data_IF_383336959282
#
_entry.id   IF_383336959282
#
_cell.length_a   1.000
_cell.length_b   1.000
_cell.length_c   1.000
_cell.angle_alpha   90.00
_cell.angle_beta   90.00
_cell.angle_gamma   90.00
#
_symmetry.space_group_name_H-M   'P 1'
#
loop_
_entity.id
_entity.type
_entity.pdbx_description
1 polymer ?
#
# COMPACT_ATOMS: atom_id res chain seq x y z
N UNK A 1 29.51 -59.61 14.02
CA UNK A 1 28.96 -58.56 14.81
C UNK A 1 28.50 -56.90 13.94
N UNK A 2 27.55 -56.73 13.54
CA UNK A 2 27.03 -55.01 13.21
C UNK A 2 27.59 -54.10 13.04
N UNK A 3 27.70 -53.22 11.90
CA UNK A 3 27.41 -51.77 11.59
C UNK A 3 27.88 -51.80 10.11
N UNK A 4 27.35 -51.39 8.33
CA UNK A 4 26.65 -50.69 8.78
C UNK A 4 27.20 -49.07 8.29
N UNK A 5 27.24 -48.74 7.32
CA UNK A 5 27.56 -47.23 6.77
C UNK A 5 28.74 -45.77 6.60
N UNK A 6 29.09 -46.23 5.79
CA UNK A 6 28.89 -44.77 4.73
C UNK A 6 29.48 -44.70 3.17
N UNK A 7 28.94 -45.59 2.76
CA UNK A 7 28.86 -44.75 1.65
C UNK A 7 28.38 -43.05 1.76
N UNK A 8 29.43 -42.27 1.05
CA UNK A 8 29.27 -40.86 0.59
C UNK A 8 30.06 -40.20 1.01
N UNK A 9 31.29 -40.05 0.86
CA UNK A 9 32.08 -39.14 0.61
C UNK A 9 32.97 -38.92 -0.70
N UNK A 10 31.80 -38.11 -1.72
CA UNK A 10 31.58 -37.77 -2.78
C UNK A 10 31.24 -35.88 -2.55
N UNK A 11 31.84 -35.05 -3.14
CA UNK A 11 31.66 -33.72 -3.35
C UNK A 11 31.22 -32.55 -2.48
N UNK A 12 31.85 -32.37 -1.74
CA UNK A 12 31.83 -31.28 -0.62
C UNK A 12 33.14 -30.24 -1.11
N UNK A 13 33.12 -29.73 -2.54
CA UNK A 13 33.53 -28.93 -3.08
C UNK A 13 32.76 -27.32 -3.52
N UNK A 14 33.15 -26.47 -2.12
CA UNK A 14 32.80 -25.34 -1.80
C UNK A 14 32.04 -24.32 -3.30
N UNK A 15 31.49 -24.52 -4.36
CA UNK A 15 30.57 -23.53 -4.68
C UNK A 15 29.64 -22.46 -3.42
N UNK A 16 30.70 -21.86 -2.61
CA UNK A 16 30.67 -20.97 -2.30
C UNK A 16 29.82 -19.86 -3.11
N UNK A 17 28.32 -19.50 -3.55
CA UNK A 17 28.39 -18.91 -4.25
C UNK A 17 27.94 -17.99 -3.06
N UNK A 18 28.94 -16.89 -3.28
CA UNK A 18 28.54 -15.40 -2.31
C UNK A 18 27.27 -14.66 -3.08
N UNK A 19 25.57 -15.32 -3.01
CA UNK A 19 24.72 -14.49 -2.97
C UNK A 19 24.43 -13.70 -1.64
N UNK A 20 25.57 -12.70 -1.66
CA UNK A 20 25.60 -11.52 -0.71
C UNK A 20 23.85 -11.46 -1.13
N UNK A 21 22.62 -11.15 0.01
CA UNK A 21 21.60 -10.27 -0.40
C UNK A 21 22.18 -8.87 -0.46
N UNK A 22 22.50 -8.13 -1.55
CA UNK A 22 22.68 -6.65 -1.96
C UNK A 22 21.38 -5.70 -1.64
N UNK A 23 21.19 -4.95 -1.40
CA UNK A 23 20.44 -4.44 -0.93
C UNK A 23 19.58 -4.80 0.11
N UNK A 24 18.86 -3.62 1.42
CA UNK A 24 17.81 -3.34 1.64
C UNK A 24 17.10 -2.98 1.27
N UNK A 25 15.95 -4.06 0.79
CA UNK A 25 15.26 -3.97 -0.24
C UNK A 25 14.21 -3.55 1.16
N UNK A 26 13.39 -2.52 0.69
CA UNK A 26 12.48 -2.30 2.09
C UNK A 26 11.05 -3.20 1.64
N UNK A 27 10.50 -3.81 2.64
CA UNK A 27 9.68 -4.74 2.40
C UNK A 27 8.03 -4.39 1.51
N UNK A 28 8.56 -4.48 0.26
CA UNK A 28 7.39 -4.18 -0.77
C UNK A 28 5.66 -5.12 -0.40
N UNK A 29 5.08 -4.12 0.31
CA UNK A 29 3.53 -4.46 0.87
C UNK A 29 3.07 -4.98 -0.21
N UNK A 30 2.22 -5.88 -0.11
CA UNK A 30 1.17 -6.29 -1.53
C UNK A 30 -0.03 -6.22 -1.09
N UNK A 31 -1.03 -5.34 -2.07
CA UNK A 31 -2.16 -5.30 -2.20
C UNK A 31 -2.90 -5.72 -3.47
N UNK A 32 -4.02 -5.62 -3.60
CA UNK A 32 -5.47 -6.11 -4.69
C UNK A 32 -6.55 -5.00 -4.99
N UNK A 33 -6.61 -4.36 -6.04
CA UNK A 33 -7.30 -3.79 -6.14
C UNK A 33 -8.83 -4.24 -6.11
N UNK A 34 -9.28 -3.65 -5.04
CA UNK A 34 -10.63 -4.04 -4.79
C UNK A 34 -12.05 -3.36 -5.02
N UNK A 35 -12.03 -2.28 -5.58
CA UNK A 35 -12.92 -1.00 -6.21
C UNK A 35 -12.33 -0.35 -6.88
N UNK A 36 -12.72 0.21 -8.05
CA UNK A 36 -12.77 1.89 -8.77
C UNK A 36 -13.59 2.49 -9.21
N UNK A 37 -14.26 3.27 -8.22
CA UNK A 37 -14.66 4.32 -8.30
C UNK A 37 -14.53 5.79 -9.77
N UNK A 38 -15.48 5.75 -10.54
CA UNK A 38 -14.92 6.28 -11.54
C UNK A 38 -16.26 7.62 -11.32
N UNK A 39 -15.89 8.94 -12.17
CA UNK A 39 -16.00 10.02 -12.25
C UNK A 39 -17.73 10.50 -12.06
N UNK A 40 -18.30 11.67 -11.02
CA UNK A 40 -19.56 12.42 -10.79
C UNK A 40 -20.19 11.29 -9.74
N UNK A 41 -19.62 10.34 -8.94
CA UNK A 41 -20.12 9.57 -7.86
C UNK A 41 -19.93 10.46 -6.83
N UNK A 42 -21.47 10.61 -5.60
CA UNK A 42 -21.61 10.95 -4.48
C UNK A 42 -20.44 10.50 -3.73
N UNK A 43 -19.40 11.17 -2.86
CA UNK A 43 -18.58 11.28 -2.11
C UNK A 43 -18.97 9.78 -0.88
N UNK A 44 -20.31 10.19 -0.32
CA UNK A 44 -20.46 9.62 0.69
C UNK A 44 -21.10 8.00 0.26
N UNK A 45 -21.62 7.72 -0.84
CA UNK A 45 -22.52 6.56 -1.39
C UNK A 45 -21.04 5.93 -1.71
N UNK A 46 -20.20 6.50 -2.56
CA UNK A 46 -19.14 5.86 -2.84
C UNK A 46 -18.15 5.15 -2.25
N UNK A 47 -18.29 5.70 -0.58
CA UNK A 47 -17.45 4.76 0.75
C UNK A 47 -18.57 4.63 1.26
N UNK A 48 -19.54 4.45 1.42
CA UNK A 48 -20.31 3.52 2.30
C UNK A 48 -20.14 1.63 1.77
N UNK A 49 -19.90 1.77 0.55
CA UNK A 49 -19.60 0.41 0.10
C UNK A 49 -18.17 0.06 -0.13
N UNK A 50 -17.04 0.27 0.11
CA UNK A 50 -15.89 0.31 -0.11
C UNK A 50 -15.23 0.55 1.41
N UNK A 51 -15.54 1.35 2.60
CA UNK A 51 -14.62 1.29 3.44
C UNK A 51 -15.59 1.09 4.49
N UNK A 52 -14.99 0.09 5.78
CA UNK A 52 -16.02 -0.25 6.77
C UNK A 52 -16.15 1.15 7.58
N UNK A 53 -17.50 1.25 8.22
CA UNK A 53 -17.77 2.48 8.46
C UNK A 53 -17.63 2.15 10.45
N UNK A 54 -16.82 2.27 11.17
CA UNK A 54 -16.98 1.82 12.66
C UNK A 54 -18.16 3.30 13.39
N UNK A 55 -18.75 4.11 12.54
CA UNK A 55 -19.64 4.96 12.96
C UNK A 55 -21.25 4.39 12.69
N UNK A 56 -21.80 5.13 13.87
CA UNK A 56 -23.34 5.17 13.42
C UNK A 56 -23.71 6.13 13.01
N UNK A 57 -22.95 7.58 12.75
CA UNK A 57 -23.24 8.46 12.09
C UNK A 57 -23.25 8.19 10.58
N UNK A 58 -24.37 9.48 10.19
CA UNK A 58 -24.53 8.75 8.57
C UNK A 58 -22.91 9.83 7.61
N UNK A 59 -22.41 9.64 7.03
CA UNK A 59 -21.95 10.36 6.07
C UNK A 59 -22.56 11.55 5.03
N UNK A 60 -22.07 12.83 5.54
CA UNK A 60 -22.98 13.83 5.46
C UNK A 60 -21.93 14.89 3.87
N UNK A 61 -20.40 14.63 4.31
CA UNK A 61 -19.56 15.61 3.30
C UNK A 61 -20.11 15.59 1.69
N UNK A 62 -20.76 16.78 1.19
CA UNK A 62 -20.51 17.15 -0.24
C UNK A 62 -19.61 16.98 -1.13
N UNK A 63 -19.86 16.53 -1.85
CA UNK A 63 -18.66 16.65 -2.75
C UNK A 63 -18.90 15.30 -3.71
N UNK A 64 -18.03 15.60 -5.01
CA UNK A 64 -17.89 14.40 -5.81
C UNK A 64 -16.43 13.99 -5.79
N UNK A 65 -16.46 12.30 -6.45
CA UNK A 65 -15.23 11.65 -6.36
C UNK A 65 -14.95 11.98 -8.09
N UNK A 66 -13.75 12.02 -8.61
CA UNK A 66 -13.03 12.41 -9.73
C UNK A 66 -12.65 10.70 -10.29
N UNK A 67 -11.76 10.44 -9.68
CA UNK A 67 -11.38 8.96 -9.80
C UNK A 67 -11.08 8.38 -8.36
N UNK A 68 -11.23 7.48 -7.52
CA UNK A 68 -11.07 6.42 -6.47
C UNK A 68 -10.80 5.01 -6.44
N UNK A 69 -9.49 5.25 -6.76
CA UNK A 69 -9.03 3.18 -6.31
C UNK A 69 -9.02 2.70 -4.84
N UNK A 70 -9.65 1.36 -4.49
CA UNK A 70 -9.68 1.07 -3.20
C UNK A 70 -8.63 -0.48 -3.47
N UNK A 71 -7.79 -0.28 -2.36
CA UNK A 71 -6.63 -1.50 -2.49
C UNK A 71 -6.77 -1.93 -1.35
N UNK A 72 -6.63 -3.46 -0.95
CA UNK A 72 -7.12 -4.01 -0.01
C UNK A 72 -5.42 -5.02 0.38
N UNK A 73 -5.18 -4.68 1.36
CA UNK A 73 -3.73 -5.56 1.54
C UNK A 73 -3.22 -5.27 2.51
N UNK A 74 -1.54 -5.31 2.98
CA UNK A 74 -0.59 -5.07 3.88
C UNK A 74 -0.37 -3.44 4.01
N UNK A 75 -0.14 -2.71 4.98
CA UNK A 75 0.44 -1.27 5.24
C UNK A 75 1.68 -1.83 5.84
N UNK A 76 2.55 -1.22 5.68
CA UNK A 76 3.67 -0.68 6.94
C UNK A 76 3.87 0.09 8.37
N UNK A 77 4.25 -0.69 9.50
CA UNK A 77 3.59 -0.22 10.32
C UNK A 77 3.87 1.12 10.71
N UNK A 78 4.40 1.89 10.23
CA UNK A 78 4.79 3.31 10.36
C UNK A 78 4.50 4.06 9.03
N UNK A 79 3.56 5.08 8.75
CA UNK A 79 3.58 5.72 7.44
C UNK A 79 3.13 7.37 8.05
N UNK A 80 3.38 8.37 7.37
CA UNK A 80 3.62 10.10 7.88
C UNK A 80 2.87 10.60 6.77
N UNK A 81 1.91 11.49 6.94
CA UNK A 81 1.86 12.15 6.03
C UNK A 81 2.64 13.05 5.55
N UNK A 82 2.79 13.01 4.02
CA UNK A 82 3.59 13.64 2.97
C UNK A 82 4.35 12.71 2.54
N UNK A 83 4.67 11.37 3.40
CA UNK A 83 6.03 10.20 2.64
C UNK A 83 5.51 10.18 1.60
N UNK A 84 6.54 9.82 0.71
CA UNK A 84 6.63 9.57 -0.41
C UNK A 84 6.79 7.92 -0.61
N UNK A 85 5.51 7.26 -1.28
CA UNK A 85 5.17 5.90 -1.78
C UNK A 85 5.84 5.80 -3.22
N UNK A 86 5.96 4.17 -4.05
CA UNK A 86 5.68 3.92 -4.88
C UNK A 86 5.24 2.85 -5.02
N UNK A 87 4.43 2.93 -6.08
CA UNK A 87 3.04 1.85 -5.89
C UNK A 87 3.70 1.18 -7.61
N UNK A 88 3.82 -0.11 -7.23
CA UNK A 88 4.01 -1.09 -8.50
C UNK A 88 2.67 -1.51 -8.98
N UNK A 89 2.61 -1.59 -9.98
CA UNK A 89 2.11 -2.51 -10.84
C UNK A 89 2.04 -3.41 -11.86
N UNK A 90 2.07 -5.14 -11.82
CA UNK A 90 2.70 -5.87 -13.21
C UNK A 90 2.19 -5.29 -14.44
N UNK A 91 3.01 -5.33 -15.15
CA UNK A 91 3.06 -4.66 -17.06
C UNK A 91 2.53 -3.20 -17.11
N UNK A 92 1.94 -2.67 -15.73
CA UNK A 92 2.23 -0.87 -16.14
C UNK A 92 2.95 -0.34 -15.78
N UNK A 93 3.87 -0.69 -15.07
CA UNK A 93 5.25 0.23 -14.19
C UNK A 93 5.09 0.55 -12.89
N UNK A 94 5.59 2.10 -12.70
CA UNK A 94 5.72 2.92 -11.73
C UNK A 94 5.32 3.84 -11.13
N UNK A 95 3.95 4.08 -10.14
CA UNK A 95 3.07 5.33 -10.06
C UNK A 95 4.03 5.88 -8.50
N UNK A 96 4.67 7.30 -8.60
CA UNK A 96 4.94 7.56 -7.56
C UNK A 96 3.67 8.32 -7.17
N UNK A 97 3.49 8.54 -5.28
CA UNK A 97 2.16 8.90 -4.76
C UNK A 97 2.92 9.60 -3.40
N UNK A 98 1.72 9.95 -2.79
CA UNK A 98 2.07 10.51 -1.36
C UNK A 98 1.08 10.03 -0.32
N UNK A 99 1.44 10.11 0.80
CA UNK A 99 0.57 10.12 2.17
C UNK A 99 -0.38 11.24 2.17
N UNK A 100 -1.57 11.36 2.05
CA UNK A 100 -1.69 12.87 2.26
C UNK A 100 -3.03 12.68 3.80
N UNK A 101 -3.47 11.97 4.17
CA UNK A 101 -4.02 10.79 5.00
C UNK A 101 -4.00 9.88 5.43
N UNK A 102 -4.01 9.30 6.75
CA UNK A 102 -4.16 8.35 7.45
C UNK A 102 -5.37 8.37 8.96
N UNK A 103 -5.83 7.27 8.67
CA UNK A 103 -7.08 7.59 9.89
C UNK A 103 -6.39 6.67 11.19
N UNK A 104 -6.75 7.48 11.90
CA UNK A 104 -6.20 7.09 13.10
C UNK A 104 -7.59 6.14 14.19
N UNK A 105 -7.58 5.96 15.52
CA UNK A 105 -8.59 4.89 15.65
C UNK A 105 -9.53 5.48 16.17
N UNK A 106 -10.23 6.89 15.84
CA UNK A 106 -11.28 7.39 15.81
C UNK A 106 -11.96 8.22 14.90
N UNK A 107 -11.21 7.93 13.70
CA UNK A 107 -11.38 8.12 12.38
C UNK A 107 -12.75 7.70 12.06
N UNK A 108 -14.02 8.67 11.64
CA UNK A 108 -15.14 8.82 11.20
C UNK A 108 -15.19 8.46 9.74
N UNK A 109 -16.21 7.77 9.03
CA UNK A 109 -16.29 8.16 7.39
C UNK A 109 -16.29 9.02 6.76
N UNK A 110 -16.91 10.63 7.63
CA UNK A 110 -17.01 11.90 7.63
C UNK A 110 -15.75 12.42 7.12
N UNK A 111 -14.75 12.09 7.74
CA UNK A 111 -13.27 12.48 7.94
C UNK A 111 -12.20 12.02 7.21
N UNK A 112 -12.57 10.77 6.83
CA UNK A 112 -12.53 10.04 4.88
C UNK A 112 -12.66 10.66 4.04
N UNK A 113 -13.92 11.29 4.43
CA UNK A 113 -14.99 11.66 3.14
C UNK A 113 -14.08 13.47 2.87
N UNK A 114 -14.20 13.68 4.14
CA UNK A 114 -13.61 15.11 3.67
C UNK A 114 -12.09 15.22 3.05
N UNK A 115 -11.26 14.18 3.58
CA UNK A 115 -9.99 14.37 3.01
C UNK A 115 -9.48 13.69 1.78
N UNK A 116 -11.00 13.32 1.25
CA UNK A 116 -10.78 12.62 -0.04
C UNK A 116 -11.05 14.28 -0.83
N UNK A 117 -11.93 14.89 -0.75
CA UNK A 117 -11.90 16.33 -1.22
C UNK A 117 -11.06 17.47 -0.75
N UNK A 118 -10.59 17.45 0.24
CA UNK A 118 -9.75 18.75 0.56
C UNK A 118 -7.92 18.13 0.17
N UNK A 119 -8.30 17.03 -0.03
CA UNK A 119 -6.32 16.81 -0.28
C UNK A 119 -6.17 16.34 -1.52
N UNK A 120 -7.38 15.77 -2.46
CA UNK A 120 -7.00 15.51 -3.46
C UNK A 120 -6.45 13.70 -3.71
N UNK A 121 -7.00 13.04 -2.71
CA UNK A 121 -6.57 11.53 -2.85
C UNK A 121 -7.20 10.78 -3.60
N UNK A 122 -6.65 10.05 -3.87
CA UNK A 122 -7.47 9.53 -5.36
C UNK A 122 -7.69 7.66 -5.22
N UNK A 123 -6.52 7.53 -3.83
CA UNK A 123 -6.32 6.00 -3.81
C UNK A 123 -6.60 5.27 -1.90
N UNK A 124 -7.14 4.86 -1.77
CA UNK A 124 -7.62 4.48 -0.42
C UNK A 124 -6.62 3.02 -0.73
N UNK A 125 -5.91 2.92 0.51
CA UNK A 125 -5.38 2.14 0.49
C UNK A 125 -5.74 1.27 2.10
N UNK A 126 -6.53 0.68 2.48
CA UNK A 126 -7.07 -0.29 3.63
C UNK A 126 -6.31 -1.36 4.18
N UNK A 127 -6.25 -1.42 4.77
CA UNK A 127 -4.75 -2.93 5.91
C UNK A 127 -6.07 -3.53 6.23
N UNK A 128 -5.80 -4.75 5.70
CA UNK A 128 -7.09 -5.80 6.12
C UNK A 128 -6.38 -6.41 7.51
N UNK A 129 -5.73 -6.43 8.26
CA UNK A 129 -5.27 -6.83 9.80
C UNK A 129 -5.75 -5.93 10.78
N UNK A 130 -5.86 -4.79 10.61
CA UNK A 130 -6.18 -4.08 11.65
C UNK A 130 -7.30 -2.90 11.12
N UNK A 131 -7.79 -2.97 9.66
CA UNK A 131 -8.29 -1.53 9.48
C UNK A 131 -8.13 -0.42 9.35
N UNK A 132 -6.90 0.21 9.66
CA UNK A 132 -6.13 0.97 9.10
C UNK A 132 -5.77 1.27 7.52
N UNK A 133 -6.62 2.31 7.21
CA UNK A 133 -6.93 2.95 5.62
C UNK A 133 -5.67 4.05 5.84
N UNK A 134 -4.70 4.32 4.42
CA UNK A 134 -4.27 5.54 4.30
C UNK A 134 -5.09 6.01 2.74
N UNK A 135 -4.86 7.23 2.67
CA UNK A 135 -5.50 8.13 1.15
C UNK A 135 -4.30 8.38 0.40
N UNK A 136 -3.61 8.12 -0.22
CA UNK A 136 -2.60 8.09 -1.29
C UNK A 136 -3.02 9.40 -2.35
N UNK A 137 -2.10 10.12 -2.69
CA UNK A 137 -2.36 11.36 -4.33
C UNK A 137 -1.12 11.11 -4.79
N UNK A 138 -1.50 10.20 -6.06
CA UNK A 138 -0.60 9.92 -7.04
C UNK A 138 -0.16 11.17 -7.59
N UNK A 139 1.07 11.23 -8.27
CA UNK A 139 1.32 12.49 -8.98
C UNK A 139 0.99 12.26 -10.22
N UNK A 140 0.67 11.13 -10.90
CA UNK A 140 0.10 11.07 -12.35
C UNK A 140 -1.53 10.41 -12.24
N UNK A 141 -2.15 10.21 -13.44
CA UNK A 141 -3.22 9.20 -13.60
C UNK A 141 -2.88 8.06 -12.95
N UNK A 142 -3.46 7.71 -12.25
CA UNK A 142 -3.29 5.75 -11.79
C UNK A 142 -4.73 5.16 -12.24
N UNK A 143 -4.97 4.30 -13.02
CA UNK A 143 -6.20 3.96 -13.64
C UNK A 143 -5.80 2.14 -13.56
N UNK A 144 -5.95 1.49 -12.33
CA UNK A 144 -5.71 0.16 -12.23
C UNK A 144 -7.23 -0.27 -12.69
N UNK A 145 -7.33 -1.61 -12.73
CA UNK A 145 -8.43 -2.49 -13.02
C UNK A 145 -8.63 -2.98 -11.51
N UNK A 146 -9.70 -3.36 -11.01
CA UNK A 146 -10.10 -4.32 -10.08
C UNK A 146 -9.79 -5.64 -10.51
N UNK A 147 -9.42 -6.07 -9.12
CA UNK A 147 -8.21 -7.50 -9.15
C UNK A 147 -6.93 -7.16 -9.60
N UNK A 148 -6.69 -6.08 -9.87
CA UNK A 148 -4.67 -5.78 -10.40
C UNK A 148 -4.44 -6.13 -9.25
N UNK A 149 -3.09 -6.35 -8.62
CA UNK A 149 -1.80 -6.55 -8.14
C UNK A 149 -1.16 -5.21 -8.26
N UNK A 150 -1.12 -4.73 -6.80
CA UNK A 150 0.16 -3.47 -6.57
C UNK A 150 0.26 -3.90 -5.54
N UNK A 151 2.03 -3.37 -5.59
CA UNK A 151 2.83 -3.24 -4.33
C UNK A 151 2.92 -1.93 -4.10
N UNK A 152 2.89 -1.49 -2.97
CA UNK A 152 3.57 -0.76 -2.27
C UNK A 152 4.96 -0.54 -1.52
N UNK A 153 6.20 0.37 -1.79
CA UNK A 153 7.20 0.73 -1.29
C UNK A 153 7.27 2.21 -0.41
N UNK A 154 7.38 2.59 0.54
CA UNK A 154 7.80 3.86 1.26
C UNK A 154 9.14 4.07 0.27
N UNK A 155 9.85 5.47 -0.01
CA UNK A 155 10.58 5.84 -0.35
C UNK A 155 11.23 6.72 0.90
N UNK A 156 12.34 5.33 1.25
CA UNK A 156 13.12 5.89 2.61
C UNK A 156 13.81 7.69 2.26
N UNK A 157 13.67 8.21 3.07
CA UNK A 157 14.23 9.45 3.49
C UNK A 157 16.14 9.34 3.46
N UNK A 158 15.98 9.65 2.53
CA UNK A 158 18.00 9.47 2.09
C UNK A 158 18.55 10.49 3.39
N UNK A 159 18.97 9.22 4.27
CA UNK A 159 20.05 9.97 4.98
C UNK A 159 20.82 10.69 4.41
N UNK A 160 21.25 11.66 4.96
CA UNK A 160 22.07 12.76 4.60
C UNK A 160 23.27 11.99 5.35
N UNK A 161 24.07 11.23 4.22
CA UNK A 161 25.36 10.88 5.32
C UNK A 161 25.83 12.10 5.90
N UNK A 162 25.97 12.78 6.60
CA UNK A 162 27.05 13.84 6.57
C UNK A 162 28.43 13.40 6.54
N UNK A 163 29.23 13.82 5.66
CA UNK A 163 30.22 13.28 5.41
C UNK A 163 30.96 13.27 6.56
N UNK A 164 31.74 12.29 6.93
CA UNK A 164 33.15 11.67 8.28
C UNK A 164 33.84 12.81 7.42
#
# INVERSE_FOLDING_TARGET
MKKLHLVLLLLVTCFVWNIMPSTCDAADQKGKVAAVVKEDTEICEALKDIVPDPGEEPCEVKGQISNLVVIKGTLPEKLEPGQSTILKMNGTGKFMAKVVFINESDTKLNDIASAIVKKEGGIIWYNEKDGFCVLLKAEKEFLPSVGDEVSLKIKSAKKMIEGC
#
